data_IF_979219403476
#
_entry.id   IF_979219403476
#
_cell.length_a   1.000
_cell.length_b   1.000
_cell.length_c   1.000
_cell.angle_alpha   90.00
_cell.angle_beta   90.00
_cell.angle_gamma   90.00
#
_symmetry.space_group_name_H-M   'P 1'
#
loop_
_entity.id
_entity.type
_entity.pdbx_description
1 polymer ?
#
# COMPACT_ATOMS: atom_id res chain seq x y z
N UNK A 1 -10.93 46.58 -21.46
CA UNK A 1 -11.72 45.68 -20.87
C UNK A 1 -11.61 44.48 -21.16
N UNK A 2 -10.78 43.78 -22.48
CA UNK A 2 -10.99 42.17 -22.50
C UNK A 2 -9.95 41.30 -21.76
N UNK A 3 -8.78 41.42 -20.97
CA UNK A 3 -7.47 41.15 -20.86
C UNK A 3 -8.00 39.74 -19.77
N UNK A 4 -9.20 39.88 -19.18
CA UNK A 4 -9.99 39.08 -18.37
C UNK A 4 -10.61 37.90 -18.89
N UNK A 5 -11.26 38.11 -20.06
CA UNK A 5 -11.95 37.34 -21.18
C UNK A 5 -11.03 35.86 -21.14
N UNK A 6 -10.01 36.51 -21.93
CA UNK A 6 -9.01 35.85 -22.92
C UNK A 6 -8.01 34.79 -21.77
N UNK A 7 -7.97 34.87 -20.45
CA UNK A 7 -7.45 34.22 -19.07
C UNK A 7 -8.74 33.33 -19.65
N UNK A 8 -9.69 33.65 -18.77
CA UNK A 8 -10.69 32.52 -18.61
C UNK A 8 -10.70 31.52 -19.89
N UNK A 9 -11.01 31.89 -21.16
CA UNK A 9 -11.22 30.70 -21.94
C UNK A 9 -9.65 30.20 -22.51
N UNK A 10 -8.56 30.99 -22.04
CA UNK A 10 -7.73 29.83 -21.45
C UNK A 10 -6.90 29.28 -20.88
N UNK A 11 -7.63 29.14 -19.36
CA UNK A 11 -7.84 28.28 -18.67
C UNK A 11 -8.95 26.92 -18.38
N UNK A 12 -10.27 27.76 -19.24
CA UNK A 12 -10.86 26.72 -19.24
C UNK A 12 -10.65 25.09 -19.56
N UNK A 13 -9.89 24.95 -20.70
CA UNK A 13 -9.09 23.62 -21.13
C UNK A 13 -8.38 23.06 -19.97
N UNK A 14 -7.59 23.71 -18.95
CA UNK A 14 -6.88 23.16 -18.71
C UNK A 14 -7.49 22.46 -17.09
N UNK A 15 -8.55 23.25 -16.37
CA UNK A 15 -9.92 22.80 -15.88
C UNK A 15 -10.72 21.58 -16.51
N UNK A 16 -11.25 21.34 -17.45
CA UNK A 16 -12.14 20.17 -18.05
C UNK A 16 -11.34 19.17 -18.14
N UNK A 17 -9.72 19.01 -18.45
CA UNK A 17 -8.53 17.85 -18.42
C UNK A 17 -8.40 17.63 -16.98
N UNK A 18 -8.54 18.58 -16.38
CA UNK A 18 -8.31 18.04 -14.85
C UNK A 18 -9.45 17.67 -13.90
N UNK A 19 -10.61 17.97 -14.33
CA UNK A 19 -11.89 17.38 -13.94
C UNK A 19 -12.44 16.01 -14.62
N UNK A 20 -11.92 16.05 -15.79
CA UNK A 20 -11.99 14.65 -16.83
C UNK A 20 -11.33 13.35 -16.07
N UNK A 21 -10.07 13.66 -15.65
CA UNK A 21 -8.64 13.04 -14.67
C UNK A 21 -9.40 12.53 -13.47
N UNK A 22 -9.47 13.39 -12.91
CA UNK A 22 -10.16 12.70 -11.45
C UNK A 22 -11.52 12.17 -11.50
N UNK A 23 -12.14 12.40 -12.27
CA UNK A 23 -13.62 11.19 -12.42
C UNK A 23 -13.36 10.68 -12.85
N UNK A 24 -12.40 9.86 -13.95
CA UNK A 24 -11.90 8.49 -14.31
C UNK A 24 -10.84 7.59 -13.10
N UNK A 25 -10.62 8.17 -12.45
CA UNK A 25 -9.45 7.81 -11.48
C UNK A 25 -10.26 7.26 -10.24
N UNK A 26 -11.53 7.56 -10.05
CA UNK A 26 -12.44 7.29 -8.87
C UNK A 26 -12.95 5.92 -9.58
N UNK A 27 -13.04 5.82 -10.60
CA UNK A 27 -13.99 4.74 -11.09
C UNK A 27 -12.89 3.07 -10.83
N UNK A 28 -11.73 3.44 -10.58
CA UNK A 28 -10.81 2.14 -10.25
C UNK A 28 -10.92 1.49 -9.14
N UNK A 29 -11.62 1.66 -7.83
CA UNK A 29 -11.77 1.37 -7.28
C UNK A 29 -12.80 0.51 -6.71
N UNK A 30 -13.13 -1.03 -7.55
CA UNK A 30 -14.04 -1.82 -7.11
C UNK A 30 -13.72 -3.08 -6.08
N UNK A 31 -14.81 -2.89 -5.56
CA UNK A 31 -15.35 -4.20 -4.39
C UNK A 31 -15.03 -5.53 -5.01
N UNK A 32 -14.07 -6.42 -4.79
CA UNK A 32 -14.34 -7.75 -5.44
C UNK A 32 -14.65 -8.42 -4.39
N UNK A 33 -15.45 -9.42 -4.01
CA UNK A 33 -15.71 -10.87 -3.44
C UNK A 33 -14.62 -11.26 -3.19
N UNK A 34 -14.47 -11.93 -1.59
CA UNK A 34 -13.97 -12.84 -1.27
C UNK A 34 -13.57 -14.19 -2.40
N UNK A 35 -14.43 -15.06 -3.09
CA UNK A 35 -14.18 -16.14 -3.86
C UNK A 35 -13.77 -15.52 -4.91
N UNK A 36 -13.34 -14.17 -5.71
CA UNK A 36 -13.20 -13.93 -6.53
C UNK A 36 -11.41 -13.32 -6.58
N UNK A 37 -11.11 -13.41 -5.66
CA UNK A 37 -9.67 -13.70 -5.42
C UNK A 37 -9.15 -15.22 -5.31
N UNK A 38 -10.01 -16.23 -5.21
CA UNK A 38 -9.41 -17.51 -5.71
C UNK A 38 -7.90 -17.80 -6.35
N UNK A 39 -7.94 -17.06 -7.63
CA UNK A 39 -7.20 -17.53 -8.24
C UNK A 39 -5.25 -16.43 -8.15
N UNK A 40 -5.50 -15.54 -7.11
CA UNK A 40 -4.72 -14.61 -6.62
C UNK A 40 -4.12 -15.23 -5.13
N UNK A 41 -4.65 -16.20 -4.07
CA UNK A 41 -4.89 -16.55 -3.36
C UNK A 41 -4.35 -17.91 -2.92
N UNK A 42 -2.97 -17.82 -3.54
CA UNK A 42 -1.69 -19.42 -3.59
C UNK A 42 -1.44 -19.53 -2.37
N UNK A 43 -1.05 -20.77 -2.18
CA UNK A 43 -0.24 -20.65 -1.11
C UNK A 43 1.27 -20.31 -0.50
N UNK A 44 2.00 -20.22 -2.05
CA UNK A 44 3.18 -19.55 -2.08
C UNK A 44 3.31 -17.74 -1.85
N UNK A 45 1.77 -17.40 -2.42
CA UNK A 45 2.10 -15.96 -1.92
C UNK A 45 1.84 -15.76 -0.58
N UNK A 46 1.46 -16.84 0.73
CA UNK A 46 1.64 -16.26 1.97
C UNK A 46 2.89 -15.88 2.80
N UNK A 47 2.75 -14.81 3.47
CA UNK A 47 4.02 -13.95 3.99
C UNK A 47 5.09 -15.34 4.71
N UNK A 48 4.02 -16.25 5.08
CA UNK A 48 4.94 -17.37 6.52
C UNK A 48 4.87 -18.32 5.84
N UNK A 49 4.75 -19.34 4.62
CA UNK A 49 4.47 -20.44 4.01
C UNK A 49 4.82 -21.65 4.62
N UNK A 50 5.55 -21.48 5.51
CA UNK A 50 5.98 -21.90 6.61
C UNK A 50 6.53 -22.00 8.04
N UNK A 51 5.77 -22.52 9.03
CA UNK A 51 5.79 -21.87 9.95
C UNK A 51 6.55 -22.04 10.87
N UNK A 52 7.48 -23.44 10.72
CA UNK A 52 8.55 -23.92 11.22
C UNK A 52 10.05 -22.94 10.70
N UNK A 53 9.85 -22.80 9.60
CA UNK A 53 10.85 -21.80 8.47
C UNK A 53 10.75 -20.14 9.17
N UNK A 54 9.65 -19.91 9.67
CA UNK A 54 9.21 -18.40 9.64
C UNK A 54 9.74 -18.51 11.80
N UNK A 55 9.65 -19.27 12.32
CA UNK A 55 10.03 -19.58 13.82
C UNK A 55 11.58 -19.03 14.08
N UNK A 56 11.86 -20.36 13.47
CA UNK A 56 13.75 -20.10 13.17
C UNK A 56 14.40 -18.68 12.68
N UNK A 57 14.01 -18.34 11.54
CA UNK A 57 14.30 -17.30 10.79
C UNK A 57 13.98 -15.76 12.18
N UNK A 58 12.59 -15.72 12.65
CA UNK A 58 12.50 -14.60 13.62
C UNK A 58 13.74 -15.33 14.69
N UNK A 59 13.79 -16.56 15.62
CA UNK A 59 15.12 -16.84 16.19
C UNK A 59 16.25 -16.31 15.90
N UNK A 60 16.96 -15.82 14.71
CA UNK A 60 18.18 -16.20 14.22
C UNK A 60 17.96 -14.64 14.06
N UNK A 61 16.71 -13.86 13.95
CA UNK A 61 16.87 -12.38 13.38
C UNK A 61 16.98 -11.99 15.69
N UNK A 62 16.12 -12.27 16.05
CA UNK A 62 16.44 -12.23 17.43
C UNK A 62 18.14 -12.55 17.86
N UNK A 63 18.10 -13.30 17.86
CA UNK A 63 19.88 -13.23 17.77
C UNK A 63 20.92 -12.16 17.65
N UNK A 64 20.36 -12.13 16.38
CA UNK A 64 21.04 -11.13 15.82
C UNK A 64 21.21 -9.79 15.73
N UNK A 65 19.64 -9.02 15.92
CA UNK A 65 19.64 -8.23 16.08
C UNK A 65 18.20 -7.84 16.62
N UNK A 66 18.62 -8.26 18.20
CA UNK A 66 17.05 -8.30 19.39
C UNK A 66 17.30 -7.19 20.11
N UNK A 67 18.69 -6.17 19.75
CA UNK A 67 18.27 -4.91 20.40
C UNK A 67 17.99 -3.82 19.38
N UNK A 68 17.38 -4.52 18.08
CA UNK A 68 17.12 -3.24 16.81
C UNK A 68 15.50 -3.23 17.18
N UNK A 69 14.88 -4.12 17.82
CA UNK A 69 13.42 -3.88 18.02
C UNK A 69 12.73 -5.14 17.19
N UNK A 70 11.61 -5.08 17.28
CA UNK A 70 10.85 -6.40 16.73
C UNK A 70 10.07 -6.21 15.50
N UNK A 71 9.83 -6.82 14.87
CA UNK A 71 8.95 -6.68 13.48
C UNK A 71 7.60 -6.48 14.11
N UNK A 72 6.88 -5.79 14.57
CA UNK A 72 5.59 -5.75 15.21
C UNK A 72 5.40 -4.78 16.21
N UNK A 73 3.87 -4.44 16.33
CA UNK A 73 3.50 -3.13 17.29
C UNK A 73 3.74 -3.27 18.65
N UNK A 74 5.23 -4.12 19.25
CA UNK A 74 5.78 -4.12 20.19
C UNK A 74 7.06 -4.08 20.49
N UNK A 75 7.24 -2.89 19.77
CA UNK A 75 8.38 -2.21 19.51
C UNK A 75 9.94 -2.07 20.78
N UNK A 76 10.84 -2.18 21.04
CA UNK A 76 11.53 -2.22 21.77
C UNK A 76 13.04 -3.20 22.32
N UNK A 77 14.24 -2.93 21.63
CA UNK A 77 15.06 -4.10 21.85
C UNK A 77 15.39 -3.47 23.56
N UNK A 78 15.48 -4.87 23.88
CA UNK A 78 16.81 -4.54 25.35
C UNK A 78 16.79 -6.77 25.50
N UNK A 79 16.45 -7.10 24.37
CA UNK A 79 16.71 -8.66 24.24
C UNK A 79 16.79 -9.98 25.67
N UNK A 80 15.77 -8.88 26.33
CA UNK A 80 15.32 -10.38 27.90
C UNK A 80 13.93 -10.65 27.79
N UNK A 81 14.30 -12.17 27.03
CA UNK A 81 13.23 -12.65 27.17
C UNK A 81 12.89 -13.32 28.51
#
# INVERSE_FOLDING_TARGET
MNKHVSKIKRKQPLVTIGILFCTLSISACTTVQPWEKNHLAKQEMTWYPDPLQARLKDHIYHSKEGSAGSTGSAGGGCGCN
#
